data_IF_100036793924
#
_entry.id   IF_100036793924
#
_cell.length_a   1.000
_cell.length_b   1.000
_cell.length_c   1.000
_cell.angle_alpha   90.00
_cell.angle_beta   90.00
_cell.angle_gamma   90.00
#
_symmetry.space_group_name_H-M   'P 1'
#
loop_
_entity.id
_entity.type
_entity.pdbx_description
1 polymer ?
#
# COMPACT_ATOMS: atom_id res chain seq x y z
N UNK A 1 8.85 -17.68 7.78
CA UNK A 1 8.48 -16.05 8.73
C UNK A 1 7.07 -15.89 7.63
N UNK A 2 5.81 -15.88 9.02
CA UNK A 2 4.55 -14.79 9.04
C UNK A 2 4.79 -13.83 7.98
N UNK A 3 4.45 -13.65 6.94
CA UNK A 3 4.43 -12.91 6.17
C UNK A 3 3.56 -11.38 6.57
N UNK A 4 3.84 -10.76 6.91
CA UNK A 4 4.16 -9.26 7.33
C UNK A 4 3.02 -8.43 6.45
N UNK A 5 1.96 -7.93 6.44
CA UNK A 5 1.66 -7.24 5.17
C UNK A 5 1.50 -5.49 5.56
N UNK A 6 2.50 -5.28 4.36
CA UNK A 6 1.92 -3.75 3.74
C UNK A 6 0.79 -2.92 4.04
N UNK A 7 0.83 -2.14 2.63
CA UNK A 7 -0.12 -1.35 2.29
C UNK A 7 -1.26 -2.11 1.86
N UNK A 8 -0.88 -3.55 0.89
CA UNK A 8 -1.66 -4.70 0.03
C UNK A 8 -1.59 -5.83 0.78
N UNK A 9 -2.80 -6.42 0.94
CA UNK A 9 -3.00 -8.35 0.93
C UNK A 9 -2.32 -9.08 -0.56
N UNK A 10 -2.09 -9.82 -0.04
CA UNK A 10 -1.80 -11.18 -0.81
C UNK A 10 -2.64 -11.15 -2.22
N UNK A 11 -4.11 -11.01 -1.10
CA UNK A 11 -5.34 -11.39 -2.59
C UNK A 11 -4.89 -10.03 -3.58
N UNK A 12 -5.39 -9.12 -2.75
CA UNK A 12 -5.19 -7.61 -3.22
C UNK A 12 -3.78 -7.40 -4.68
N UNK A 13 -2.91 -8.30 -4.25
CA UNK A 13 -1.60 -8.13 -5.23
C UNK A 13 -1.97 -9.07 -6.50
N UNK A 14 -2.52 -10.45 -6.16
CA UNK A 14 -2.77 -11.16 -7.34
C UNK A 14 -4.16 -10.06 -8.37
N UNK A 15 -4.73 -9.70 -8.04
CA UNK A 15 -5.89 -9.22 -8.68
C UNK A 15 -5.39 -7.81 -9.38
N UNK A 16 -4.41 -7.36 -8.40
CA UNK A 16 -3.63 -5.99 -9.05
C UNK A 16 -2.79 -6.47 -10.48
N UNK A 17 -2.23 -7.23 -10.21
CA UNK A 17 -1.27 -7.90 -11.39
C UNK A 17 -2.09 -8.34 -12.82
N UNK A 18 -3.51 -8.56 -12.40
CA UNK A 18 -4.13 -9.01 -13.36
C UNK A 18 -4.18 -10.87 -13.42
N UNK A 19 -3.52 -11.52 -12.83
CA UNK A 19 -3.04 -12.98 -12.82
C UNK A 19 -4.42 -13.78 -11.92
N UNK A 20 -5.08 -12.95 -11.35
CA UNK A 20 -6.33 -13.91 -11.00
C UNK A 20 -7.54 -13.80 -11.80
N UNK A 21 -8.09 -15.10 -11.91
CA UNK A 21 -9.11 -15.52 -12.78
C UNK A 21 -10.88 -15.12 -12.00
N UNK A 22 -10.92 -13.87 -12.12
CA UNK A 22 -11.43 -13.02 -11.23
C UNK A 22 -12.48 -12.03 -11.96
N UNK A 23 -13.55 -12.06 -11.58
CA UNK A 23 -14.66 -10.90 -12.64
C UNK A 23 -13.89 -9.42 -12.51
N UNK A 24 -14.05 -8.65 -13.11
CA UNK A 24 -13.69 -7.57 -13.73
C UNK A 24 -14.33 -6.32 -12.15
N UNK A 25 -15.18 -6.97 -11.97
CA UNK A 25 -15.47 -6.32 -10.78
C UNK A 25 -14.69 -6.27 -9.41
N UNK A 26 -14.29 -7.53 -9.61
CA UNK A 26 -13.58 -7.80 -8.13
C UNK A 26 -12.24 -7.22 -8.37
N UNK A 27 -11.66 -6.66 -9.17
CA UNK A 27 -9.99 -6.49 -9.54
C UNK A 27 -11.03 -5.02 -9.47
N UNK A 28 -11.60 -4.15 -9.84
CA UNK A 28 -11.76 -2.77 -9.87
C UNK A 28 -11.97 -2.52 -8.14
N UNK A 29 -12.82 -3.42 -7.43
CA UNK A 29 -12.68 -3.09 -6.18
C UNK A 29 -11.27 -3.45 -5.10
N UNK A 30 -10.47 -4.15 -5.89
CA UNK A 30 -9.18 -4.25 -5.35
C UNK A 30 -8.47 -2.96 -5.57
N UNK A 31 -8.60 -2.47 -6.56
CA UNK A 31 -8.43 -1.00 -6.98
C UNK A 31 -8.60 -0.06 -6.03
N UNK A 32 -9.57 0.04 -5.76
CA UNK A 32 -10.63 1.02 -5.01
C UNK A 32 -10.15 1.10 -4.04
N UNK A 33 -10.24 0.12 -3.29
CA UNK A 33 -9.83 -0.06 -1.58
C UNK A 33 -8.41 0.09 -1.22
N UNK A 34 -7.06 0.01 -2.42
CA UNK A 34 -5.62 0.26 -2.19
C UNK A 34 -5.82 2.08 -2.47
N UNK A 35 -6.53 2.17 -3.78
CA UNK A 35 -6.11 3.52 -3.51
C UNK A 35 -7.07 4.79 -2.72
N UNK A 36 -8.19 4.10 -1.64
CA UNK A 36 -8.56 4.54 -0.58
C UNK A 36 -7.47 4.61 0.90
N UNK A 37 -6.53 3.77 0.98
CA UNK A 37 -6.01 3.27 1.89
C UNK A 37 -4.56 4.39 1.28
N UNK A 38 -4.11 4.83 0.40
CA UNK A 38 -3.43 5.56 -0.28
C UNK A 38 -3.87 6.96 0.04
N UNK A 39 -4.89 7.34 0.14
CA UNK A 39 -5.53 8.57 0.04
C UNK A 39 -6.03 9.04 1.58
N UNK A 40 -6.75 7.99 1.97
CA UNK A 40 -6.80 8.59 3.72
C UNK A 40 -6.15 7.81 4.45
N UNK A 41 -5.64 6.49 4.16
CA UNK A 41 -4.89 5.84 5.50
C UNK A 41 -3.67 6.20 5.79
N UNK A 42 -2.71 5.99 4.45
CA UNK A 42 -1.30 6.31 4.29
C UNK A 42 -1.18 7.72 5.16
N UNK A 43 -1.96 8.93 4.14
CA UNK A 43 -1.43 10.26 5.01
C UNK A 43 -1.15 10.36 6.46
N UNK A 44 -2.52 10.09 7.34
CA UNK A 44 -2.40 9.86 8.53
C UNK A 44 -1.35 8.98 9.09
N UNK A 45 -0.71 7.94 8.87
CA UNK A 45 0.67 7.40 9.26
C UNK A 45 1.89 7.50 8.93
N UNK A 46 1.57 8.89 7.28
CA UNK A 46 2.96 9.33 7.41
C UNK A 46 2.67 10.82 8.33
N UNK A 47 1.93 11.68 8.66
CA UNK A 47 1.94 12.54 9.56
C UNK A 47 2.20 12.09 11.30
N UNK A 48 1.84 10.86 11.71
CA UNK A 48 2.49 10.09 12.82
C UNK A 48 4.05 9.65 12.49
N UNK A 49 4.53 9.33 11.64
CA UNK A 49 5.58 9.57 11.98
C UNK A 49 6.19 10.52 11.32
N UNK A 50 6.17 11.81 10.58
CA UNK A 50 6.93 12.65 10.70
C UNK A 50 6.59 13.50 12.15
N UNK A 51 6.20 13.01 12.82
CA UNK A 51 5.89 13.55 14.12
C UNK A 51 6.46 13.25 15.41
N UNK A 52 6.47 11.92 15.29
CA UNK A 52 7.40 10.62 16.16
C UNK A 52 8.41 10.36 16.02
N UNK A 53 8.47 9.90 14.70
CA UNK A 53 9.59 8.70 14.34
C UNK A 53 9.94 9.32 12.68
N UNK A 54 10.40 10.22 12.77
CA UNK A 54 10.68 10.79 11.54
C UNK A 54 12.13 10.27 10.54
N UNK A 55 13.13 9.26 11.49
CA UNK A 55 13.70 8.05 11.09
C UNK A 55 13.40 7.08 9.53
N UNK A 56 11.61 6.74 10.55
CA UNK A 56 11.40 5.57 9.77
C UNK A 56 10.78 6.61 8.71
N UNK A 57 10.32 7.58 8.43
CA UNK A 57 9.49 8.09 7.85
C UNK A 57 10.42 8.19 6.70
N UNK A 58 11.96 8.94 6.74
CA UNK A 58 13.38 8.56 6.00
C UNK A 58 12.95 7.49 5.17
N UNK A 59 13.34 6.10 5.75
CA UNK A 59 13.22 5.11 5.53
C UNK A 59 12.18 4.83 4.65
N UNK A 60 10.67 5.11 4.87
CA UNK A 60 9.48 5.14 3.91
C UNK A 60 10.15 5.78 2.29
N UNK A 61 10.42 6.78 2.62
CA UNK A 61 10.82 7.82 1.56
C UNK A 61 11.52 7.35 0.96
N UNK A 62 12.72 6.61 1.29
CA UNK A 62 14.13 5.48 0.38
C UNK A 62 13.17 4.69 -0.62
N UNK A 63 12.41 4.34 0.27
CA UNK A 63 11.60 3.02 -0.64
C UNK A 63 10.52 3.59 -1.55
N UNK A 64 10.10 4.68 -2.15
CA UNK A 64 9.31 5.74 -2.42
C UNK A 64 9.88 6.53 -3.34
N UNK A 65 10.65 6.79 -3.45
CA UNK A 65 11.37 8.10 -3.65
C UNK A 65 12.80 7.44 -4.42
N UNK A 66 13.17 6.69 -4.00
CA UNK A 66 14.54 6.33 -4.82
C UNK A 66 14.11 6.41 -6.05
N UNK A 67 15.16 7.56 -6.67
CA UNK A 67 15.05 8.09 -7.97
C UNK A 67 15.93 6.69 -9.28
N UNK A 68 14.63 6.27 -9.75
CA UNK A 68 15.04 5.80 -11.73
C UNK A 68 14.50 7.18 -12.40
#
# INVERSE_FOLDING_TARGET
>A
MAKSRALITDTERERLTGEADVEDQKRYVAVSRVRRRIQNELPEDVALLAKHRPDLLEELRDVVCDDE
#
